data_IF_329210835834
#
_entry.id   IF_329210835834
#
_cell.length_a   1.000
_cell.length_b   1.000
_cell.length_c   1.000
_cell.angle_alpha   90.00
_cell.angle_beta   90.00
_cell.angle_gamma   90.00
#
_symmetry.space_group_name_H-M   'P 1'
#
loop_
_entity.id
_entity.type
_entity.pdbx_description
1 polymer ?
#
# COMPACT_ATOMS: atom_id res chain seq x y z
N UNK A 1 -41.30 12.99 50.56
CA UNK A 1 -41.16 14.03 49.16
C UNK A 1 -40.02 15.35 49.46
N UNK A 2 -38.92 15.35 48.28
CA UNK A 2 -38.10 16.20 48.30
C UNK A 2 -36.48 16.36 47.01
N UNK A 3 -37.16 15.81 46.00
CA UNK A 3 -36.53 15.56 44.55
C UNK A 3 -36.73 16.15 43.51
N UNK A 4 -37.91 16.79 43.70
CA UNK A 4 -38.54 17.82 42.27
C UNK A 4 -38.38 19.08 42.20
N UNK A 5 -37.94 19.76 43.35
CA UNK A 5 -37.00 20.78 43.02
C UNK A 5 -35.85 21.58 42.74
N UNK A 6 -34.82 20.93 43.01
CA UNK A 6 -33.86 21.08 42.37
C UNK A 6 -33.49 20.83 40.79
N UNK A 7 -34.64 20.29 39.72
CA UNK A 7 -34.10 20.02 38.43
C UNK A 7 -34.68 21.13 37.42
N UNK A 8 -35.41 22.01 38.07
CA UNK A 8 -36.37 23.23 37.11
C UNK A 8 -35.07 24.10 36.34
N UNK A 9 -34.42 24.26 37.47
CA UNK A 9 -33.47 25.27 36.93
C UNK A 9 -32.68 24.77 35.95
N UNK A 10 -31.59 23.60 36.32
CA UNK A 10 -31.14 22.80 34.94
C UNK A 10 -32.01 22.68 33.80
N UNK A 11 -33.52 22.64 33.90
CA UNK A 11 -33.95 22.58 32.26
C UNK A 11 -33.96 23.74 31.91
N UNK A 12 -34.36 24.78 32.93
CA UNK A 12 -34.16 26.36 32.05
C UNK A 12 -32.89 26.32 31.62
N UNK A 13 -31.90 26.42 32.69
CA UNK A 13 -30.67 26.51 32.08
C UNK A 13 -30.04 25.38 30.15
N UNK A 14 -30.63 24.25 30.44
CA UNK A 14 -30.41 23.91 29.35
C UNK A 14 -31.46 24.25 27.90
N UNK A 15 -32.40 24.42 28.28
CA UNK A 15 -33.51 25.56 27.68
C UNK A 15 -32.93 26.99 26.70
N UNK A 16 -32.34 27.67 27.63
CA UNK A 16 -31.21 28.84 27.58
C UNK A 16 -30.30 28.44 26.44
N UNK A 17 -29.46 27.48 27.07
CA UNK A 17 -28.40 26.97 25.84
C UNK A 17 -28.96 26.30 24.63
N UNK A 18 -29.86 25.71 24.81
CA UNK A 18 -30.32 25.28 23.12
C UNK A 18 -30.98 26.51 22.14
N UNK A 19 -31.43 27.53 22.88
CA UNK A 19 -31.88 28.51 22.32
C UNK A 19 -30.75 29.65 21.76
N UNK A 20 -29.82 29.83 21.98
CA UNK A 20 -28.57 30.50 21.71
C UNK A 20 -27.80 29.31 20.80
N UNK A 21 -27.88 28.09 20.73
CA UNK A 21 -27.23 27.55 19.85
C UNK A 21 -28.10 27.74 18.23
N UNK A 22 -29.50 27.44 18.44
CA UNK A 22 -30.21 27.69 17.18
C UNK A 22 -30.28 28.77 16.52
N UNK A 23 -30.10 29.98 18.06
CA UNK A 23 -29.79 31.23 17.29
C UNK A 23 -28.69 31.29 16.21
N UNK A 24 -27.31 31.11 16.92
CA UNK A 24 -25.95 30.69 16.15
C UNK A 24 -26.10 30.37 14.77
N UNK A 25 -26.89 29.25 15.00
CA UNK A 25 -26.90 28.42 13.61
C UNK A 25 -28.22 29.17 12.67
N UNK A 26 -28.67 29.79 13.08
CA UNK A 26 -29.84 30.69 12.14
C UNK A 26 -29.20 31.93 11.67
N UNK A 27 -28.35 32.92 12.47
CA UNK A 27 -27.12 33.74 11.89
C UNK A 27 -26.39 33.03 11.02
N UNK A 28 -25.50 31.97 10.95
CA UNK A 28 -24.84 31.37 9.97
C UNK A 28 -25.47 31.10 9.08
N UNK A 29 -26.64 30.61 8.98
CA UNK A 29 -27.81 30.41 7.57
C UNK A 29 -28.08 31.36 6.93
N UNK A 30 -27.60 32.67 7.54
CA UNK A 30 -28.66 33.80 6.88
C UNK A 30 -30.10 33.87 6.68
N UNK A 31 -30.75 32.78 7.54
CA UNK A 31 -31.80 33.15 7.62
C UNK A 31 -32.68 34.80 8.73
N UNK A 32 -32.17 35.41 8.34
CA UNK A 32 -32.79 36.21 9.62
C UNK A 32 -34.29 36.83 8.90
N UNK A 33 -34.90 36.56 9.83
CA UNK A 33 -36.53 37.02 9.77
C UNK A 33 -37.59 37.21 8.96
N UNK A 34 -37.98 35.71 8.41
CA UNK A 34 -39.30 35.50 8.31
C UNK A 34 -40.03 34.20 8.75
N UNK A 35 -40.36 34.77 10.03
CA UNK A 35 -41.76 34.00 10.90
C UNK A 35 -42.39 35.31 11.07
N UNK A 36 -43.19 36.07 10.35
CA UNK A 36 -44.46 36.85 10.29
C UNK A 36 -45.03 36.99 9.28
N UNK A 37 -45.34 36.34 8.60
CA UNK A 37 -46.25 36.54 6.84
C UNK A 37 -46.55 35.76 6.45
N UNK A 38 -48.10 35.59 6.45
CA UNK A 38 -48.75 34.93 5.20
C UNK A 38 -48.54 34.36 3.87
N UNK A 39 -48.78 33.38 3.36
CA UNK A 39 -48.93 33.41 1.94
C UNK A 39 -49.73 34.10 1.22
N UNK A 40 -49.37 35.25 0.36
CA UNK A 40 -50.42 35.75 -0.31
C UNK A 40 -50.20 35.02 -1.92
N UNK A 41 -51.71 34.58 -2.43
CA UNK A 41 -51.55 33.77 -3.63
C UNK A 41 -50.97 33.93 -4.81
N UNK A 42 -51.00 33.28 -5.78
CA UNK A 42 -50.64 33.88 -7.52
C UNK A 42 -50.89 34.77 -8.16
N UNK A 43 -49.48 35.27 -8.63
CA UNK A 43 -50.05 36.13 -9.95
C UNK A 43 -49.48 35.50 -10.98
N UNK A 44 -49.79 34.72 -11.67
CA UNK A 44 -49.22 34.70 -13.60
C UNK A 44 -48.70 35.48 -14.48
N UNK A 45 -48.49 36.34 -14.96
CA UNK A 45 -47.94 37.71 -15.93
C UNK A 45 -48.31 37.32 -17.19
N UNK A 46 -49.12 36.85 -18.36
CA UNK A 46 -48.89 36.56 -19.26
C UNK A 46 -48.91 38.03 -20.29
N UNK A 47 -48.16 38.14 -21.37
CA UNK A 47 -48.58 39.04 -22.53
C UNK A 47 -47.53 40.49 -22.43
N UNK A 48 -46.28 40.12 -23.89
CA UNK A 48 -46.30 41.32 -24.24
C UNK A 48 -45.27 41.48 -25.61
N UNK A 49 -45.49 40.85 -26.72
CA UNK A 49 -44.61 41.12 -27.72
C UNK A 49 -44.30 42.26 -28.06
N UNK A 50 -43.17 42.90 -27.72
CA UNK A 50 -42.57 43.95 -28.30
C UNK A 50 -40.59 44.18 -28.40
N UNK A 51 -40.30 43.91 -29.77
CA UNK A 51 -38.77 44.64 -29.91
C UNK A 51 -37.72 44.42 -29.09
N UNK A 52 -37.35 43.48 -28.47
CA UNK A 52 -36.20 43.30 -27.63
C UNK A 52 -35.36 42.40 -28.90
N UNK A 53 -34.17 43.00 -29.19
CA UNK A 53 -32.87 42.34 -29.76
C UNK A 53 -32.23 40.91 -29.06
N UNK A 54 -33.22 40.16 -28.45
CA UNK A 54 -33.15 38.71 -27.61
C UNK A 54 -31.95 38.36 -28.43
N UNK A 55 -30.76 38.10 -27.11
CA UNK A 55 -29.63 37.56 -27.17
C UNK A 55 -29.06 36.86 -28.42
N UNK A 56 -28.01 36.58 -29.19
CA UNK A 56 -28.34 35.59 -30.29
C UNK A 56 -28.50 34.35 -29.80
N UNK A 57 -28.76 33.92 -31.27
CA UNK A 57 -29.41 32.72 -31.36
C UNK A 57 -28.08 31.48 -31.26
N UNK A 58 -27.89 30.80 -29.73
CA UNK A 58 -26.88 30.15 -30.08
C UNK A 58 -27.90 28.87 -29.68
N UNK A 59 -27.41 27.90 -31.20
CA UNK A 59 -27.52 26.37 -30.79
C UNK A 59 -26.46 26.01 -30.12
N UNK A 60 -26.74 24.57 -29.07
CA UNK A 60 -26.12 23.62 -28.48
C UNK A 60 -26.90 22.09 -28.59
N UNK A 61 -27.36 21.99 -28.81
CA UNK A 61 -28.64 20.91 -28.63
C UNK A 61 -28.99 20.36 -29.79
N UNK A 62 -28.87 21.55 -31.03
CA UNK A 62 -29.76 21.14 -32.18
C UNK A 62 -28.96 21.63 -33.30
N UNK A 63 -29.13 20.84 -34.56
CA UNK A 63 -28.80 20.76 -35.76
C UNK A 63 -29.94 21.36 -37.00
N UNK A 64 -30.00 22.72 -36.95
CA UNK A 64 -30.43 22.79 -37.91
C UNK A 64 -30.30 22.59 -39.50
N UNK A 65 -30.97 22.58 -40.27
CA UNK A 65 -30.99 23.01 -41.94
C UNK A 65 -30.70 23.58 -42.28
N UNK A 66 -30.97 25.06 -41.96
CA UNK A 66 -30.60 26.04 -42.24
C UNK A 66 -28.89 26.82 -42.29
N UNK A 67 -28.93 27.41 -43.95
CA UNK A 67 -26.79 27.48 -43.51
C UNK A 67 -26.97 28.66 -42.51
N UNK A 68 -27.65 29.71 -42.56
CA UNK A 68 -27.37 30.85 -41.76
C UNK A 68 -27.49 30.37 -40.05
N UNK A 69 -28.54 29.93 -39.56
CA UNK A 69 -28.54 29.05 -38.20
C UNK A 69 -27.28 27.99 -37.87
N UNK A 70 -26.68 27.38 -38.85
CA UNK A 70 -25.82 26.46 -38.80
C UNK A 70 -24.35 27.29 -38.48
N UNK A 71 -23.86 28.48 -38.70
CA UNK A 71 -23.26 29.43 -38.24
C UNK A 71 -23.09 29.90 -36.72
N UNK A 72 -24.39 30.24 -36.41
CA UNK A 72 -24.66 30.31 -35.27
C UNK A 72 -24.36 28.86 -34.39
N UNK A 73 -24.15 27.63 -34.32
CA UNK A 73 -24.07 26.56 -33.88
C UNK A 73 -22.71 26.84 -33.20
N UNK A 74 -22.93 26.84 -31.51
CA UNK A 74 -21.91 26.57 -31.00
C UNK A 74 -20.82 24.89 -30.92
N UNK A 75 -19.39 25.79 -31.10
CA UNK A 75 -18.58 24.17 -31.22
C UNK A 75 -18.95 23.16 -30.67
N UNK A 76 -18.41 22.11 -30.68
CA UNK A 76 -18.93 21.37 -29.29
C UNK A 76 -17.47 21.07 -28.76
N UNK A 77 -17.08 21.23 -27.05
CA UNK A 77 -16.03 21.21 -26.69
C UNK A 77 -15.14 19.43 -27.20
N UNK A 78 -14.28 19.36 -27.29
CA UNK A 78 -13.46 18.17 -27.42
C UNK A 78 -13.15 17.89 -26.23
N UNK A 79 -13.22 16.40 -25.74
CA UNK A 79 -13.17 15.86 -24.46
C UNK A 79 -11.62 16.09 -24.00
N UNK A 80 -11.03 16.49 -22.82
CA UNK A 80 -10.25 16.53 -22.87
C UNK A 80 -9.22 15.08 -23.37
N UNK A 81 -8.26 15.19 -23.47
CA UNK A 81 -7.10 14.20 -24.55
C UNK A 81 -6.86 12.99 -22.34
N UNK A 82 -7.55 12.30 -22.82
CA UNK A 82 -7.82 11.06 -21.33
C UNK A 82 -5.95 10.30 -21.64
N UNK A 83 -6.27 10.19 -22.98
CA UNK A 83 -4.94 9.24 -23.14
C UNK A 83 -3.63 9.67 -22.25
N UNK A 84 -3.16 10.74 -22.03
CA UNK A 84 -2.27 11.17 -20.64
C UNK A 84 -2.36 10.74 -19.55
N UNK A 85 -3.51 11.21 -19.16
CA UNK A 85 -4.18 10.48 -17.56
C UNK A 85 -4.22 8.79 -17.63
N UNK A 86 -4.94 8.45 -18.64
CA UNK A 86 -4.52 6.87 -18.84
C UNK A 86 -3.10 6.06 -18.49
N UNK A 87 -2.32 7.34 -19.28
CA UNK A 87 -0.92 6.49 -19.56
C UNK A 87 -0.51 6.72 -17.74
N UNK A 88 -0.30 7.66 -17.05
CA UNK A 88 -0.03 8.18 -16.24
C UNK A 88 -0.53 7.51 -15.21
N UNK A 89 -1.84 6.94 -14.76
CA UNK A 89 -2.42 6.14 -14.20
C UNK A 89 -2.07 4.51 -14.40
N UNK A 90 -1.38 4.08 -15.63
CA UNK A 90 -1.01 2.96 -16.38
C UNK A 90 0.07 2.58 -15.66
N UNK A 91 0.90 4.11 -15.67
CA UNK A 91 2.51 4.10 -14.77
C UNK A 91 2.57 3.57 -13.23
N UNK A 92 1.81 4.70 -12.50
CA UNK A 92 1.56 4.57 -11.32
C UNK A 92 0.53 3.09 -10.78
N UNK A 93 0.13 2.50 -12.12
CA UNK A 93 -0.64 0.81 -11.71
C UNK A 93 0.15 -0.11 -11.80
N UNK A 94 1.77 0.38 -12.11
CA UNK A 94 3.08 -0.79 -12.30
C UNK A 94 3.18 -0.76 -11.25
N UNK A 95 3.29 -1.18 -9.84
CA UNK A 95 3.93 -1.43 -8.96
C UNK A 95 4.92 -2.29 -9.36
N UNK A 96 6.14 -1.51 -8.70
CA UNK A 96 7.42 -2.38 -8.66
C UNK A 96 7.39 -3.22 -7.95
N UNK A 97 7.39 -5.20 -8.56
CA UNK A 97 7.05 -6.42 -7.66
C UNK A 97 8.37 -6.25 -6.48
N UNK A 98 9.09 -5.28 -5.97
CA UNK A 98 9.74 -5.40 -4.54
C UNK A 98 9.39 -5.65 -3.35
N UNK A 99 8.31 -7.29 -3.52
CA UNK A 99 8.36 -7.77 -2.69
C UNK A 99 8.85 -9.28 -2.70
N UNK A 100 10.49 -8.86 -1.86
CA UNK A 100 10.99 -9.90 -1.50
C UNK A 100 10.23 -11.29 -1.29
N UNK A 101 10.06 -12.38 -2.62
CA UNK A 101 9.44 -13.22 -2.16
C UNK A 101 9.64 -14.02 -0.66
N UNK A 102 8.84 -13.58 0.68
CA UNK A 102 8.99 -14.36 2.07
C UNK A 102 8.87 -15.40 1.95
N UNK A 103 10.00 -16.15 1.66
CA UNK A 103 9.84 -17.74 1.63
C UNK A 103 9.23 -18.49 2.75
N UNK A 104 8.55 -18.65 2.24
CA UNK A 104 7.20 -19.36 2.92
C UNK A 104 7.60 -20.76 3.86
N UNK A 105 8.78 -21.33 3.46
CA UNK A 105 8.77 -22.54 4.08
C UNK A 105 9.85 -22.02 5.58
N UNK A 106 10.47 -20.77 5.05
CA UNK A 106 11.29 -20.57 6.68
C UNK A 106 10.27 -20.12 7.86
N UNK A 107 8.73 -19.52 7.35
CA UNK A 107 7.67 -19.14 8.17
C UNK A 107 7.07 -20.36 8.99
N UNK A 108 7.23 -21.54 8.19
CA UNK A 108 6.41 -22.68 9.03
C UNK A 108 6.64 -23.35 10.20
N UNK A 109 6.14 -23.44 10.80
CA UNK A 109 6.36 -24.21 12.44
C UNK A 109 7.66 -25.46 12.10
N UNK A 110 8.95 -25.28 12.35
CA UNK A 110 10.01 -26.10 12.34
C UNK A 110 9.96 -27.52 13.24
N UNK A 111 11.16 -28.42 12.87
CA UNK A 111 10.76 -29.52 13.38
C UNK A 111 11.34 -29.52 14.69
N UNK A 112 10.37 -30.13 15.58
CA UNK A 112 10.95 -29.88 17.26
C UNK A 112 12.39 -30.00 17.51
N UNK A 113 13.11 -30.63 17.18
CA UNK A 113 14.49 -31.11 16.98
C UNK A 113 15.20 -29.62 16.27
N UNK A 114 14.93 -29.06 15.85
CA UNK A 114 15.94 -28.30 14.51
C UNK A 114 16.38 -27.16 15.74
N UNK A 115 16.24 -26.64 16.77
CA UNK A 115 16.84 -25.89 17.57
C UNK A 115 18.56 -26.62 18.63
N UNK A 116 17.58 -27.69 18.51
CA UNK A 116 18.98 -28.77 19.44
C UNK A 116 20.01 -29.04 18.10
N UNK A 117 19.66 -29.53 16.66
CA UNK A 117 20.45 -29.53 15.76
C UNK A 117 21.16 -28.42 15.84
N UNK A 118 20.78 -27.42 15.74
CA UNK A 118 21.22 -25.61 15.85
C UNK A 118 22.65 -25.70 16.82
N UNK A 119 22.06 -26.09 17.84
CA UNK A 119 22.96 -25.78 19.06
C UNK A 119 24.13 -26.58 19.34
N UNK A 120 23.94 -27.96 19.15
CA UNK A 120 24.77 -29.04 18.86
C UNK A 120 25.75 -28.82 17.70
N UNK A 121 25.41 -28.22 16.40
CA UNK A 121 26.21 -28.46 15.48
C UNK A 121 27.59 -27.58 15.64
N UNK A 122 27.34 -26.52 16.39
CA UNK A 122 28.50 -25.59 16.61
C UNK A 122 29.35 -26.11 17.30
N UNK A 123 29.19 -27.34 18.72
CA UNK A 123 30.00 -27.56 19.26
C UNK A 123 30.37 -28.74 18.97
N UNK A 124 29.84 -29.50 18.16
CA UNK A 124 30.12 -30.70 17.21
C UNK A 124 31.18 -30.48 16.21
N UNK A 125 31.26 -28.99 15.20
CA UNK A 125 32.28 -28.81 14.75
C UNK A 125 33.71 -28.17 15.31
N UNK A 126 33.59 -27.63 16.60
CA UNK A 126 34.46 -27.07 17.53
C UNK A 126 35.20 -28.81 18.03
N UNK A 127 34.50 -29.72 18.25
CA UNK A 127 35.02 -31.02 18.65
C UNK A 127 35.36 -31.67 17.42
N UNK A 128 34.88 -31.70 16.09
CA UNK A 128 35.22 -32.15 15.05
C UNK A 128 36.90 -31.81 14.61
N UNK A 129 37.03 -30.47 14.32
CA UNK A 129 38.04 -30.12 14.81
C UNK A 129 39.58 -30.07 15.14
N UNK A 130 39.06 -30.33 16.57
CA UNK A 130 39.87 -30.89 17.36
C UNK A 130 40.57 -32.26 17.24
N UNK A 131 39.04 -33.28 16.67
CA UNK A 131 39.68 -34.74 16.52
C UNK A 131 40.40 -34.99 15.25
N UNK A 132 40.01 -34.01 14.34
CA UNK A 132 40.65 -34.02 13.10
C UNK A 132 42.24 -34.05 13.16
N UNK A 133 42.26 -32.31 14.22
CA UNK A 133 44.05 -32.32 14.17
C UNK A 133 44.67 -33.64 14.83
N UNK A 134 43.58 -34.29 16.06
CA UNK A 134 44.44 -35.43 16.88
C UNK A 134 44.63 -36.35 16.00
N UNK A 135 43.84 -37.06 15.06
CA UNK A 135 44.06 -37.69 14.55
C UNK A 135 45.13 -37.52 12.66
N UNK A 136 45.34 -36.14 12.83
CA UNK A 136 46.69 -35.68 12.31
C UNK A 136 47.68 -35.90 12.76
N UNK A 137 47.65 -35.47 13.59
CA UNK A 137 48.93 -35.82 14.78
C UNK A 137 49.37 -37.13 15.45
N UNK A 138 48.56 -37.98 15.60
CA UNK A 138 48.12 -39.26 15.88
C UNK A 138 49.29 -40.15 13.99
N UNK A 139 49.02 -39.88 13.57
CA UNK A 139 48.65 -39.65 11.92
C UNK A 139 50.28 -39.79 11.41
N UNK A 140 50.59 -38.46 11.76
CA UNK A 140 52.19 -38.44 11.80
C UNK A 140 52.94 -38.92 12.85
N UNK A 141 52.77 -38.94 14.17
CA UNK A 141 53.71 -39.77 14.46
C UNK A 141 53.74 -41.14 14.33
N UNK A 142 52.56 -42.27 13.75
CA UNK A 142 52.91 -43.09 13.24
C UNK A 142 53.70 -43.21 11.88
N UNK A 143 53.50 -42.47 11.25
CA UNK A 143 54.03 -41.99 10.21
C UNK A 143 55.65 -41.88 10.14
N UNK A 144 56.06 -41.40 11.31
CA UNK A 144 57.39 -41.04 12.27
C UNK A 144 58.03 -41.76 12.48
N UNK A 145 57.06 -42.74 12.91
CA UNK A 145 57.36 -44.36 14.06
C UNK A 145 57.93 -45.39 12.73
N UNK A 146 56.67 -44.75 11.55
CA UNK A 146 57.24 -45.93 10.38
C UNK A 146 58.12 -45.37 9.44
N UNK A 147 58.82 -44.10 9.29
CA UNK A 147 59.51 -43.54 8.35
C UNK A 147 61.05 -44.79 7.98
N UNK A 148 61.84 -45.16 8.60
CA UNK A 148 62.62 -45.99 8.33
C UNK A 148 61.77 -46.98 7.74
N UNK A 149 61.12 -48.30 8.09
CA UNK A 149 60.32 -49.12 7.35
C UNK A 149 59.75 -48.72 6.29
N UNK A 150 58.79 -47.79 6.22
CA UNK A 150 58.01 -46.98 4.79
C UNK A 150 59.47 -46.86 3.97
N UNK A 151 60.19 -45.95 4.52
CA UNK A 151 61.04 -44.77 3.08
C UNK A 151 61.64 -46.57 2.47
N UNK A 152 62.52 -47.52 3.42
CA UNK A 152 63.03 -48.78 3.07
C UNK A 152 62.14 -49.75 2.20
N UNK A 153 60.55 -49.36 2.61
CA UNK A 153 59.63 -50.43 1.30
C UNK A 153 59.20 -49.80 0.22
N UNK A 154 59.39 -48.72 0.05
CA UNK A 154 59.13 -47.77 -0.58
C UNK A 154 60.24 -47.59 -1.72
N UNK A 155 61.63 -47.54 -1.33
CA UNK A 155 62.76 -47.69 -2.21
C UNK A 155 63.19 -49.14 -2.70
N UNK A 156 62.37 -49.96 -1.59
CA UNK A 156 62.61 -51.52 -2.42
C UNK A 156 61.27 -51.86 -3.62
N UNK A 157 60.07 -51.18 -3.34
CA UNK A 157 59.28 -51.01 -4.53
C UNK A 157 59.80 -50.74 -5.54
N UNK A 158 60.29 -49.24 -5.45
CA UNK A 158 61.26 -48.65 -6.42
C UNK A 158 62.09 -49.07 -7.21
N UNK A 159 62.88 -49.93 -6.84
CA UNK A 159 63.99 -50.97 -6.96
C UNK A 159 63.51 -52.25 -8.17
N UNK A 160 62.08 -52.78 -7.40
CA UNK A 160 61.47 -53.75 -8.04
C UNK A 160 60.93 -53.06 -8.89
N UNK A 161 60.55 -52.05 -8.95
CA UNK A 161 59.50 -51.25 -10.07
C UNK A 161 60.71 -51.41 -11.73
N UNK A 162 62.27 -50.56 -11.04
CA UNK A 162 62.72 -50.87 -11.84
C UNK A 162 63.61 -51.49 -12.78
N UNK A 163 63.59 -53.06 -12.12
CA UNK A 163 64.15 -54.03 -12.62
C UNK A 163 63.23 -54.72 -13.56
N UNK A 164 61.82 -54.51 -13.24
CA UNK A 164 60.96 -55.44 -13.89
C UNK A 164 60.78 -54.57 -15.47
N UNK A 165 61.46 -53.78 -15.81
CA UNK A 165 60.94 -52.69 -17.00
C UNK A 165 62.19 -52.65 -17.83
N UNK A 166 63.48 -53.61 -17.76
CA UNK A 166 64.31 -53.91 -18.76
C UNK A 166 64.46 -55.63 -18.98
#
# INVERSE_FOLDING_TARGET
>A
MAAAAAGVGRLEEEALRRKERLKALREKTGRKDKEDAEPQTKQLREGEEEGEKHRELRLRNYVPEDEDLKRRRVPQAKPVAVEEKVREQLEAAKPEPVIEEVDLANLAPRKPDWDLKRDVAKKLEKLEKRTQRAIAELIRERLKGQEDSLASAVDATSEQEACDSD
#
